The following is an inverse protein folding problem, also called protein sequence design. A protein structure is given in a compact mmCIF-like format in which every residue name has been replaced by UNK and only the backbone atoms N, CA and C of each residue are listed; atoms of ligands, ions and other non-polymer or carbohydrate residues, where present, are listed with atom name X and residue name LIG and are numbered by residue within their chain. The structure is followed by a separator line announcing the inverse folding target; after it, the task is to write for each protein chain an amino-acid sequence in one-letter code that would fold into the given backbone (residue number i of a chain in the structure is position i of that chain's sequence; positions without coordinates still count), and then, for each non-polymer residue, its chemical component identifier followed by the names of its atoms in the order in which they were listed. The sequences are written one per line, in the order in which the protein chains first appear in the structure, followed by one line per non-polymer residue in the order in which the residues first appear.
data_IF_372305934845
#
_entry.id   IF_372305934845
#
_cell.length_a   1.000
_cell.length_b   1.000
_cell.length_c   1.000
_cell.angle_alpha   90.00
_cell.angle_beta   90.00
_cell.angle_gamma   90.00
#
_symmetry.space_group_name_H-M   'P 1'
#
loop_
_entity.id
_entity.type
_entity.pdbx_description
1 polymer ?
#
# COMPACT_ATOMS: atom_id res chain seq x y z
N UNK A 1 13.75 -2.92 45.72
CA UNK A 1 14.60 -2.61 44.76
C UNK A 1 13.69 -2.96 43.53
N UNK A 2 13.46 -1.97 42.81
CA UNK A 2 12.97 -1.46 41.52
C UNK A 2 14.17 -2.48 40.43
N UNK A 3 13.86 -4.03 39.96
CA UNK A 3 14.62 -4.88 38.78
C UNK A 3 14.64 -3.44 37.89
N UNK A 4 15.99 -3.67 37.54
CA UNK A 4 16.36 -2.84 36.38
C UNK A 4 16.00 -3.12 35.11
N UNK A 5 14.78 -3.08 34.20
CA UNK A 5 14.88 -3.77 32.93
C UNK A 5 16.07 -3.96 32.06
N UNK A 6 15.75 -5.13 31.85
CA UNK A 6 17.11 -5.44 30.45
C UNK A 6 17.14 -4.38 29.61
N UNK A 7 18.50 -4.17 29.15
CA UNK A 7 18.12 -3.65 27.71
C UNK A 7 17.92 -3.65 26.56
N UNK A 8 17.28 -5.00 26.29
CA UNK A 8 16.56 -5.73 25.78
C UNK A 8 15.04 -5.50 25.47
N UNK A 9 14.63 -5.49 27.25
CA UNK A 9 13.53 -5.28 26.85
C UNK A 9 12.87 -4.39 26.98
N UNK A 10 13.61 -2.84 26.63
CA UNK A 10 13.53 -1.39 26.28
C UNK A 10 13.50 -1.26 24.57
N UNK A 11 14.16 -1.95 24.30
CA UNK A 11 13.98 -2.56 22.59
C UNK A 11 13.19 -2.62 22.12
N UNK A 12 12.88 -3.69 22.38
CA UNK A 12 11.01 -4.34 22.52
C UNK A 12 10.07 -3.56 22.52
N UNK A 13 10.21 -2.31 24.10
CA UNK A 13 8.79 -1.68 24.11
C UNK A 13 8.71 -0.28 23.02
N UNK A 14 9.99 -0.14 22.78
CA UNK A 14 10.79 1.20 21.46
C UNK A 14 9.71 0.61 20.49
N UNK A 15 10.46 -0.30 19.54
CA UNK A 15 9.49 -1.10 18.82
C UNK A 15 8.36 -0.95 18.31
N UNK A 16 7.44 -0.83 19.78
CA UNK A 16 6.25 -0.97 19.58
C UNK A 16 5.88 0.36 19.57
N UNK A 17 6.14 0.99 20.40
CA UNK A 17 6.05 2.90 20.14
C UNK A 17 5.46 2.76 18.52
N UNK A 18 7.12 2.74 18.16
CA UNK A 18 7.70 2.76 17.14
C UNK A 18 6.17 2.28 15.79
N UNK A 19 6.27 1.52 15.90
CA UNK A 19 4.98 0.25 15.10
C UNK A 19 3.77 0.99 15.44
N UNK A 20 2.98 1.05 16.22
CA UNK A 20 1.95 1.60 16.26
C UNK A 20 1.78 3.19 15.98
N UNK A 21 2.97 4.16 15.82
CA UNK A 21 2.76 6.06 15.72
C UNK A 21 3.16 5.62 14.07
N UNK A 22 3.81 4.59 13.85
CA UNK A 22 3.90 4.69 12.11
C UNK A 22 2.44 4.17 11.42
N UNK A 23 2.12 3.03 11.62
CA UNK A 23 0.69 2.72 11.00
C UNK A 23 -0.53 3.27 11.60
N UNK A 24 -0.12 3.93 12.29
CA UNK A 24 -1.32 5.58 12.98
C UNK A 24 -0.80 6.53 11.83
N UNK A 25 -0.18 7.26 11.52
CA UNK A 25 0.17 8.03 10.52
C UNK A 25 -0.45 8.10 9.28
N UNK A 26 -0.61 6.86 8.94
CA UNK A 26 -0.48 6.39 7.55
C UNK A 26 -2.12 5.93 7.69
N UNK A 27 -2.79 5.68 8.23
CA UNK A 27 -3.91 5.51 8.33
C UNK A 27 -5.14 5.97 7.31
N UNK A 28 -5.85 5.60 6.97
CA UNK A 28 -7.14 6.58 6.52
C UNK A 28 -7.52 7.94 6.35
N UNK A 29 -7.95 7.39 7.55
CA UNK A 29 -8.88 9.15 7.72
C UNK A 29 -7.64 10.24 8.44
N UNK A 30 -6.24 9.87 9.12
CA UNK A 30 -5.49 10.71 9.20
C UNK A 30 -4.32 11.39 7.86
N UNK A 31 -4.66 10.41 7.03
CA UNK A 31 -3.91 10.48 5.87
C UNK A 31 -4.98 11.40 5.00
N UNK A 32 -6.16 11.70 4.75
CA UNK A 32 -7.20 12.68 4.50
C UNK A 32 -7.28 13.68 5.03
N UNK A 33 -7.71 13.86 6.57
CA UNK A 33 -7.58 15.06 7.49
C UNK A 33 -6.28 15.99 6.58
N UNK A 34 -4.83 15.12 6.82
CA UNK A 34 -3.47 15.92 6.46
C UNK A 34 -3.91 16.83 5.14
N UNK A 35 -4.16 15.94 4.05
CA UNK A 35 -4.51 16.43 2.68
C UNK A 35 -5.44 17.57 2.76
N UNK A 36 -6.54 17.47 3.36
CA UNK A 36 -7.96 18.96 3.57
C UNK A 36 -6.87 19.86 4.50
N UNK A 37 -6.10 19.96 5.30
CA UNK A 37 -6.15 20.83 6.30
C UNK A 37 -6.03 22.08 5.96
N UNK A 38 -6.47 23.11 6.07
CA UNK A 38 -5.95 24.27 5.25
C UNK A 38 -6.56 24.42 4.20
N UNK A 39 -7.59 23.14 2.97
CA UNK A 39 -8.27 23.70 1.77
C UNK A 39 -9.60 24.38 2.18
N UNK A 40 -9.47 25.02 1.21
CA UNK A 40 -10.90 25.85 0.70
C UNK A 40 -11.48 25.52 -0.51
N UNK A 41 -12.25 25.07 -0.27
CA UNK A 41 -13.06 25.13 -2.04
C UNK A 41 -13.99 25.88 -2.16
N UNK A 42 -13.95 26.73 -3.01
CA UNK A 42 -14.56 28.12 -3.37
C UNK A 42 -16.39 27.78 -3.82
N UNK A 43 -16.63 26.76 -4.66
CA UNK A 43 -17.99 26.56 -5.29
C UNK A 43 -18.12 25.08 -4.95
N UNK A 44 -19.07 24.66 -5.18
CA UNK A 44 -19.77 23.03 -5.07
C UNK A 44 -18.75 22.38 -4.55
N UNK A 45 -18.73 21.62 -3.70
CA UNK A 45 -17.58 20.37 -3.79
C UNK A 45 -18.43 19.27 -3.96
N UNK A 46 -17.81 18.00 -4.83
CA UNK A 46 -18.49 16.61 -4.78
C UNK A 46 -17.42 15.87 -4.30
N UNK A 47 -17.74 14.76 -3.54
CA UNK A 47 -16.90 13.68 -3.09
C UNK A 47 -17.27 12.35 -4.19
N UNK A 48 -15.82 11.86 -4.78
CA UNK A 48 -16.25 10.45 -5.08
C UNK A 48 -14.63 9.87 -4.70
N UNK A 49 -14.83 8.58 -4.10
CA UNK A 49 -14.07 7.72 -3.59
C UNK A 49 -14.09 6.42 -3.73
N UNK A 50 -12.36 5.67 -4.15
CA UNK A 50 -12.62 4.17 -5.02
C UNK A 50 -11.47 3.29 -4.33
N UNK A 51 -12.02 2.21 -4.21
CA UNK A 51 -10.97 1.48 -3.23
C UNK A 51 -11.39 0.60 -1.97
N UNK A 52 -10.33 0.11 -1.42
CA UNK A 52 -10.34 -0.76 -0.14
C UNK A 52 -11.13 0.11 0.89
N UNK A 53 -10.48 0.93 0.97
CA UNK A 53 -10.06 1.65 1.96
C UNK A 53 -11.11 3.35 2.08
N UNK A 54 -12.26 3.05 0.62
CA UNK A 54 -12.61 4.44 0.30
C UNK A 54 -13.82 4.83 0.83
N UNK A 55 -14.44 3.81 1.75
CA UNK A 55 -15.70 4.28 2.77
C UNK A 55 -15.32 5.14 3.98
N UNK A 56 -14.03 4.91 4.58
CA UNK A 56 -13.15 5.48 5.71
C UNK A 56 -12.78 6.72 5.11
N UNK A 57 -12.01 6.86 4.14
CA UNK A 57 -11.04 8.08 3.10
C UNK A 57 -12.38 8.99 3.29
N UNK A 58 -13.53 8.38 2.29
CA UNK A 58 -14.73 9.44 2.40
C UNK A 58 -15.81 9.48 3.81
N UNK A 59 -15.17 8.93 4.37
CA UNK A 59 -16.06 9.46 6.12
C UNK A 59 -15.72 10.24 6.64
N UNK A 60 -14.00 10.23 6.28
CA UNK A 60 -12.98 11.29 6.75
C UNK A 60 -12.86 12.66 5.89
N UNK A 61 -13.44 12.44 5.21
CA UNK A 61 -12.93 13.04 4.07
C UNK A 61 -14.63 14.54 4.91
N UNK A 62 -15.73 13.98 4.51
CA UNK A 62 -17.28 14.31 5.08
C UNK A 62 -17.08 15.28 6.01
N UNK A 63 -16.35 14.82 6.70
CA UNK A 63 -16.08 15.62 8.11
C UNK A 63 -15.35 16.74 8.04
N UNK A 64 -14.25 16.95 7.43
CA UNK A 64 -13.60 18.10 6.93
C UNK A 64 -14.73 19.05 6.01
N UNK A 65 -15.16 18.49 4.74
CA UNK A 65 -15.71 19.58 4.09
C UNK A 65 -16.97 20.53 4.41
N UNK A 66 -16.91 21.47 3.81
CA UNK A 66 -17.97 22.50 4.67
C UNK A 66 -19.26 22.35 3.99
N UNK A 67 -19.57 23.88 4.04
CA UNK A 67 -21.55 23.64 3.78
C UNK A 67 -21.43 24.16 2.40
N UNK A 68 -20.83 23.81 1.48
CA UNK A 68 -20.80 23.61 -0.06
C UNK A 68 -20.70 22.45 -0.52
N UNK A 69 -20.70 21.44 0.08
CA UNK A 69 -20.80 19.72 0.01
C UNK A 69 -21.84 19.33 -0.79
N UNK A 70 -22.29 19.14 -1.99
CA UNK A 70 -23.20 18.64 -2.74
C UNK A 70 -23.67 17.60 -2.61
N UNK A 71 -22.44 16.16 -3.02
CA UNK A 71 -22.96 14.70 -2.26
C UNK A 71 -21.63 13.99 -3.18
N UNK A 72 -21.73 12.87 -3.16
CA UNK A 72 -20.66 12.21 -2.76
C UNK A 72 -20.90 10.74 -3.38
N UNK A 73 -20.20 9.71 -4.03
CA UNK A 73 -20.22 8.43 -4.19
C UNK A 73 -18.88 7.73 -3.76
N UNK A 74 -19.07 6.39 -3.27
CA UNK A 74 -18.22 5.64 -2.47
C UNK A 74 -18.34 4.32 -3.53
N UNK A 75 -17.31 4.03 -3.78
CA UNK A 75 -17.23 2.65 -4.72
C UNK A 75 -15.56 1.83 -4.13
N UNK A 76 -16.37 0.76 -2.58
CA UNK A 76 -15.96 0.13 -2.18
C UNK A 76 -15.88 -1.68 -2.42
N UNK A 77 -15.47 -2.72 -2.06
CA UNK A 77 -15.09 -4.07 -1.76
C UNK A 77 -16.41 -4.21 -1.14
N UNK A 78 -17.06 -5.50 -1.16
CA UNK A 78 -18.05 -5.86 -0.23
C UNK A 78 -17.51 -6.24 0.95
N UNK A 79 -18.54 -5.60 2.02
CA UNK A 79 -18.00 -6.04 3.62
C UNK A 79 -17.02 -4.32 4.01
N UNK A 80 -17.24 -3.88 3.07
CA UNK A 80 -16.42 -2.55 3.84
C UNK A 80 -16.71 -1.60 3.48
N UNK A 81 -18.34 -1.09 4.13
CA UNK A 81 -18.79 -0.31 4.17
C UNK A 81 -19.40 -0.24 5.57
N UNK A 82 -19.09 0.41 6.51
CA UNK A 82 -19.31 0.41 7.78
C UNK A 82 -20.16 1.83 8.39
N UNK A 83 -21.73 1.44 7.58
CA UNK A 83 -22.66 2.75 8.16
C UNK A 83 -22.93 3.80 7.08
N UNK A 84 -23.91 4.84 7.67
CA UNK A 84 -24.17 5.64 6.23
C UNK A 84 -23.53 7.05 6.60
N UNK A 85 -22.71 7.92 5.67
CA UNK A 85 -22.27 9.16 4.95
C UNK A 85 -23.15 10.01 4.63
N UNK A 86 -23.36 11.22 5.30
CA UNK A 86 -24.29 12.12 5.35
C UNK A 86 -23.90 12.62 3.23
N UNK A 87 -25.28 12.72 2.63
CA UNK A 87 -25.10 13.10 1.15
C UNK A 87 -24.24 12.07 0.44
N UNK A 88 -24.23 10.62 0.79
CA UNK A 88 -23.05 10.25 0.02
C UNK A 88 -23.73 8.80 0.06
N UNK A 89 -23.81 8.37 -1.54
CA UNK A 89 -24.37 7.27 -2.27
C UNK A 89 -23.01 6.05 -1.82
N UNK A 90 -23.66 4.76 -1.33
CA UNK A 90 -22.42 3.80 -1.31
C UNK A 90 -22.08 2.78 -1.89
N UNK A 91 -21.81 2.50 -2.87
CA UNK A 91 -21.97 1.39 -3.52
C UNK A 91 -20.55 0.13 -3.46
N UNK A 92 -20.92 -1.17 -3.13
CA UNK A 92 -20.27 -2.47 -2.71
C UNK A 92 -19.97 -2.89 -3.71
N UNK A 93 -18.84 -3.68 -4.66
CA UNK A 93 -18.68 -4.15 -5.96
C UNK A 93 -17.25 -5.06 -5.49
N UNK A 94 -17.20 -5.94 -6.77
CA UNK A 94 -16.31 -7.14 -6.57
C UNK A 94 -14.47 -6.89 -7.10
N UNK A 95 -13.58 -7.48 -6.31
CA UNK A 95 -12.55 -7.56 -6.30
C UNK A 95 -11.88 -8.70 -6.02
N UNK A 96 -10.68 -9.11 -6.51
CA UNK A 96 -10.20 -8.46 -7.59
C UNK A 96 -10.90 -8.46 -8.69
N UNK A 97 -12.22 -8.64 -9.48
CA UNK A 97 -12.49 -8.86 -10.67
C UNK A 97 -13.29 -7.78 -10.63
N UNK A 98 -13.92 -7.08 -11.53
CA UNK A 98 -15.20 -5.89 -11.38
C UNK A 98 -16.31 -6.56 -11.89
N UNK A 99 -17.29 -6.39 -10.80
CA UNK A 99 -18.59 -6.82 -11.74
C UNK A 99 -19.22 -5.84 -11.58
N UNK A 100 -20.99 -6.04 -11.87
CA UNK A 100 -22.17 -4.98 -12.10
C UNK A 100 -22.39 -4.32 -11.19
N UNK A 101 -22.09 -4.52 -9.90
CA UNK A 101 -22.05 -3.36 -8.83
C UNK A 101 -20.86 -2.22 -8.81
N UNK A 102 -19.57 -2.74 -8.93
CA UNK A 102 -18.56 -1.87 -9.59
C UNK A 102 -18.84 -0.71 -10.89
N UNK A 103 -19.32 -1.17 -11.70
CA UNK A 103 -20.03 -0.43 -12.77
C UNK A 103 -21.24 0.46 -12.31
N UNK A 104 -22.28 -0.19 -11.96
CA UNK A 104 -23.38 0.84 -11.12
C UNK A 104 -22.58 1.57 -9.88
N UNK A 105 -21.92 1.52 -9.08
CA UNK A 105 -21.08 2.60 -8.19
C UNK A 105 -20.32 3.95 -9.27
N UNK A 106 -19.54 2.91 -9.97
CA UNK A 106 -18.77 4.14 -11.32
C UNK A 106 -19.65 4.95 -12.10
N UNK A 107 -21.31 4.50 -12.82
CA UNK A 107 -22.05 5.01 -13.14
C UNK A 107 -22.58 6.22 -12.43
N UNK A 108 -22.55 5.99 -11.17
CA UNK A 108 -23.17 7.04 -10.06
C UNK A 108 -21.95 8.18 -10.03
N UNK A 109 -20.96 7.22 -9.72
CA UNK A 109 -20.01 8.66 -9.84
C UNK A 109 -19.79 10.02 -11.21
N UNK A 110 -20.05 9.39 -12.48
CA UNK A 110 -19.62 9.64 -13.76
C UNK A 110 -21.21 10.59 -13.62
N UNK A 111 -22.69 10.35 -13.21
CA UNK A 111 -23.47 11.13 -13.48
C UNK A 111 -23.34 12.09 -12.13
N UNK A 112 -22.62 11.89 -11.12
CA UNK A 112 -22.93 13.00 -9.86
C UNK A 112 -22.15 14.00 -10.55
N UNK A 113 -21.08 13.72 -11.53
CA UNK A 113 -20.11 14.80 -11.94
C UNK A 113 -20.05 15.18 -13.63
N UNK A 114 -21.43 14.99 -14.02
CA UNK A 114 -21.57 15.39 -14.59
C UNK A 114 -22.00 17.55 -14.71
N UNK A 115 -22.41 18.23 -15.89
CA UNK A 115 -22.84 19.60 -15.48
C UNK A 115 -21.82 20.28 -14.55
N UNK A 116 -20.29 20.32 -14.44
CA UNK A 116 -19.70 20.60 -13.42
C UNK A 116 -19.27 22.28 -14.15
N UNK A 117 -19.02 23.09 -13.49
CA UNK A 117 -18.43 24.28 -13.75
C UNK A 117 -16.88 24.55 -13.43
N UNK A 118 -16.26 25.51 -13.95
CA UNK A 118 -14.97 26.19 -13.49
C UNK A 118 -14.22 26.40 -11.66
N UNK A 119 -15.84 26.53 -10.98
CA UNK A 119 -15.96 27.14 -9.71
C UNK A 119 -16.02 25.91 -9.09
N UNK A 120 -16.37 25.02 -9.56
CA UNK A 120 -16.74 23.52 -8.89
C UNK A 120 -15.46 22.57 -8.52
N UNK A 121 -15.42 21.74 -7.39
CA UNK A 121 -14.30 21.02 -7.45
C UNK A 121 -15.14 19.73 -6.90
N UNK A 122 -14.00 18.33 -7.52
CA UNK A 122 -14.47 17.43 -7.07
C UNK A 122 -13.32 16.81 -6.01
N UNK A 123 -13.73 16.29 -4.94
CA UNK A 123 -12.45 15.62 -4.61
C UNK A 123 -12.80 14.29 -4.60
N UNK A 124 -11.36 13.96 -5.10
CA UNK A 124 -11.41 12.38 -5.69
C UNK A 124 -10.29 11.44 -4.88
N UNK A 125 -10.91 10.64 -3.90
CA UNK A 125 -9.94 9.75 -3.05
C UNK A 125 -9.58 7.80 -3.65
N UNK A 126 -8.46 7.79 -3.34
CA UNK A 126 -8.37 6.89 -4.06
C UNK A 126 -7.64 5.75 -3.36
N UNK A 127 -7.18 4.38 -3.37
CA UNK A 127 -6.81 3.85 -2.53
C UNK A 127 -6.91 2.22 -3.50
N UNK A 128 -5.72 1.43 -2.35
CA UNK A 128 -5.86 -0.13 -3.64
C UNK A 128 -6.89 -0.52 -3.85
N UNK A 129 -6.89 -1.35 -4.75
CA UNK A 129 -8.22 -1.91 -5.48
C UNK A 129 -8.85 -1.65 -6.77
N UNK A 130 -8.43 -0.03 -6.39
CA UNK A 130 -9.57 0.73 -7.47
C UNK A 130 -9.49 0.69 -9.03
N UNK A 131 -8.44 0.17 -9.34
CA UNK A 131 -8.65 -1.03 -10.90
C UNK A 131 -9.76 -1.89 -11.01
N UNK A 132 -10.51 -2.65 -10.43
CA UNK A 132 -11.02 -3.39 -10.30
C UNK A 132 -12.67 -2.22 -9.87
N UNK A 133 -12.52 -1.93 -8.93
CA UNK A 133 -14.26 -1.17 -7.90
C UNK A 133 -14.35 -0.05 -9.26
N UNK A 134 -13.24 1.02 -9.56
CA UNK A 134 -13.97 1.82 -10.32
C UNK A 134 -13.22 2.03 -12.08
N UNK A 135 -14.11 1.06 -12.45
CA UNK A 135 -14.53 0.75 -13.87
C UNK A 135 -15.86 0.78 -14.73
N UNK A 136 -15.29 1.56 -16.10
CA UNK A 136 -16.60 1.50 -16.63
C UNK A 136 -16.12 0.99 -18.04
N UNK A 137 -16.14 0.05 -18.77
CA UNK A 137 -16.16 -0.79 -19.85
C UNK A 137 -16.05 -0.45 -20.93
N UNK A 138 -15.71 0.18 -22.02
CA UNK A 138 -16.03 0.67 -23.54
C UNK A 138 -16.33 -0.20 -24.15
N UNK A 139 -16.54 -1.51 -23.83
CA UNK A 139 -17.09 -3.15 -24.20
C UNK A 139 -17.66 -3.95 -23.39
N UNK A 140 -18.56 -4.62 -23.92
CA UNK A 140 -19.04 -5.48 -22.62
C UNK A 140 -18.19 -6.48 -21.65
N UNK A 141 -18.80 -5.93 -20.19
CA UNK A 141 -17.48 -6.52 -18.78
C UNK A 141 -17.14 -7.80 -19.21
N UNK A 142 -17.82 -8.99 -19.91
CA UNK A 142 -17.59 -9.91 -19.84
C UNK A 142 -16.01 -10.19 -20.92
N UNK A 143 -16.19 -9.41 -21.89
CA UNK A 143 -14.90 -9.04 -23.23
C UNK A 143 -13.85 -8.86 -22.13
N UNK A 144 -13.91 -7.56 -21.29
CA UNK A 144 -12.41 -6.17 -20.64
C UNK A 144 -11.99 -7.87 -19.86
N UNK A 145 -13.41 -8.73 -19.12
CA UNK A 145 -12.81 -9.72 -18.74
C UNK A 145 -12.12 -10.87 -18.83
N UNK A 146 -12.49 -11.55 -19.96
CA UNK A 146 -11.64 -12.53 -21.30
C UNK A 146 -10.39 -11.91 -21.41
N UNK A 147 -10.29 -10.52 -22.19
CA UNK A 147 -8.97 -9.46 -22.50
C UNK A 147 -7.99 -9.80 -21.31
N UNK A 148 -8.56 -9.46 -19.86
CA UNK A 148 -7.68 -9.60 -18.82
C UNK A 148 -6.93 -10.75 -18.34
N UNK A 149 -8.26 -12.16 -18.49
CA UNK A 149 -7.41 -12.99 -18.57
C UNK A 149 -6.15 -13.88 -19.20
N UNK A 150 -6.50 -13.59 -20.77
CA UNK A 150 -5.57 -13.65 -22.04
C UNK A 150 -4.39 -13.14 -21.61
N UNK A 151 -4.11 -11.82 -20.65
CA UNK A 151 -2.90 -11.33 -20.48
C UNK A 151 -2.10 -11.93 -19.34
N UNK A 152 -3.10 -12.33 -18.45
CA UNK A 152 -2.75 -12.77 -17.17
C UNK A 152 -2.05 -14.19 -17.50
N UNK A 153 -2.76 -14.84 -18.06
CA UNK A 153 -2.01 -15.87 -18.78
C UNK A 153 -0.86 -16.32 -19.43
N UNK A 154 -1.20 -15.18 -20.47
CA UNK A 154 0.17 -15.42 -21.59
C UNK A 154 1.73 -14.83 -20.40
N UNK A 155 1.22 -14.18 -19.23
CA UNK A 155 2.60 -13.45 -18.36
C UNK A 155 2.85 -12.48 -18.39
N UNK A 156 2.05 -11.24 -19.42
CA UNK A 156 2.05 -10.12 -19.43
C UNK A 156 2.20 -9.49 -17.51
N UNK A 157 3.05 -8.15 -17.35
CA UNK A 157 3.16 -7.69 -16.29
C UNK A 157 1.92 -7.16 -15.97
N UNK A 158 2.61 -6.17 -14.76
CA UNK A 158 0.88 -5.24 -14.57
C UNK A 158 1.24 -3.99 -15.21
N UNK A 159 2.29 -3.67 -16.22
CA UNK A 159 1.99 -2.24 -16.59
C UNK A 159 1.62 -2.51 -18.22
N UNK A 160 2.31 -3.67 -18.53
CA UNK A 160 1.67 -4.34 -19.94
C UNK A 160 -0.42 -4.03 -19.97
N UNK A 161 -0.83 -5.14 -18.71
CA UNK A 161 -1.88 -5.01 -18.52
C UNK A 161 -2.83 -3.75 -18.01
N UNK A 162 -2.28 -2.77 -17.38
CA UNK A 162 -2.80 -1.91 -17.37
C UNK A 162 -2.68 -0.70 -18.95
N UNK A 163 -1.78 -0.82 -19.34
CA UNK A 163 -1.75 -0.31 -20.83
C UNK A 163 -3.09 -0.82 -21.75
N UNK A 164 -3.32 -2.33 -22.13
CA UNK A 164 -4.63 -2.56 -22.74
C UNK A 164 -5.91 -1.90 -21.73
N UNK A 165 -5.83 -1.88 -20.76
CA UNK A 165 -7.01 -1.55 -19.60
C UNK A 165 -7.42 -0.60 -19.56
N UNK A 166 -6.23 0.40 -19.33
CA UNK A 166 -6.57 2.11 -19.64
C UNK A 166 -7.56 2.31 -20.95
N UNK A 167 -7.23 2.03 -22.06
CA UNK A 167 -7.76 2.09 -23.24
C UNK A 167 -9.50 1.58 -23.34
N UNK A 168 -9.14 0.23 -23.25
CA UNK A 168 -11.11 -0.53 -22.53
C UNK A 168 -11.77 0.23 -21.76
N UNK A 169 -11.38 1.27 -20.73
CA UNK A 169 -12.26 1.85 -20.06
C UNK A 169 -12.19 3.59 -20.55
N UNK A 170 -13.80 3.47 -19.58
CA UNK A 170 -13.88 5.46 -20.12
C UNK A 170 -13.68 6.11 -18.49
N UNK A 171 -13.14 5.55 -17.58
CA UNK A 171 -12.84 6.37 -16.57
C UNK A 171 -10.86 5.98 -16.14
N UNK A 172 -10.21 5.33 -16.63
CA UNK A 172 -9.46 5.19 -16.59
C UNK A 172 -7.96 6.00 -17.31
N UNK A 173 -6.36 6.00 -17.37
CA UNK A 173 -5.84 6.83 -18.05
C UNK A 173 -6.23 8.22 -18.34
N UNK A 174 -6.33 8.70 -17.60
CA UNK A 174 -7.05 10.33 -17.15
C UNK A 174 -8.31 10.77 -17.55
N UNK A 175 -9.08 9.94 -17.77
CA UNK A 175 -10.58 10.03 -18.86
C UNK A 175 -11.41 11.06 -17.49
N UNK A 176 -11.41 9.86 -16.27
CA UNK A 176 -12.24 10.31 -15.52
C UNK A 176 -11.82 11.82 -15.01
N UNK A 177 -10.76 12.43 -14.32
CA UNK A 177 -10.64 13.40 -14.20
C UNK A 177 -11.02 14.82 -15.65
N UNK A 178 -10.64 14.12 -17.10
CA UNK A 178 -11.35 14.97 -18.15
C UNK A 178 -12.52 14.93 -17.89
N UNK A 179 -13.54 14.29 -17.84
CA UNK A 179 -14.59 13.94 -17.56
C UNK A 179 -15.33 15.11 -16.70
N UNK A 180 -14.76 15.25 -15.49
CA UNK A 180 -15.07 16.26 -14.89
C UNK A 180 -14.80 17.51 -15.26
N UNK A 181 -13.91 18.13 -16.23
CA UNK A 181 -13.51 19.16 -16.99
C UNK A 181 -14.58 20.00 -17.32
N UNK A 182 -14.97 21.49 -16.81
CA UNK A 182 -13.95 22.41 -16.45
C UNK A 182 -13.49 22.40 -14.69
N UNK A 183 -14.39 21.85 -14.31
CA UNK A 183 -14.25 21.52 -12.82
C UNK A 183 -12.45 20.97 -12.37
N UNK A 184 -12.38 21.59 -11.24
CA UNK A 184 -11.21 20.92 -10.32
C UNK A 184 -11.27 19.32 -9.88
N UNK A 185 -9.84 18.63 -10.00
CA UNK A 185 -9.98 17.56 -9.31
C UNK A 185 -8.95 17.58 -8.07
N UNK A 186 -9.40 17.66 -7.08
CA UNK A 186 -8.24 17.27 -5.94
C UNK A 186 -8.59 15.82 -5.54
N UNK A 187 -7.38 15.50 -6.10
CA UNK A 187 -6.84 13.87 -5.98
C UNK A 187 -6.63 13.20 -4.50
N UNK A 188 -6.81 12.70 -3.94
CA UNK A 188 -6.03 12.24 -2.35
C UNK A 188 -5.65 10.91 -2.67
N UNK A 189 -4.46 10.46 -2.76
CA UNK A 189 -3.82 8.99 -2.77
C UNK A 189 -3.60 8.27 -1.86
N UNK A 190 -4.20 7.40 -1.47
CA UNK A 190 -2.96 6.07 -0.49
C UNK A 190 -2.73 5.03 -1.50
N UNK A 191 -1.48 5.14 -1.59
CA UNK A 191 -0.71 3.77 -3.01
C UNK A 191 0.02 3.01 -1.93
N UNK A 192 -0.40 1.28 -2.79
CA UNK A 192 0.11 0.68 -2.49
C UNK A 192 1.36 0.19 -3.59
N UNK A 193 1.43 0.75 -4.05
CA UNK A 193 3.11 0.49 -5.39
C UNK A 193 4.01 1.16 -4.68
N UNK A 194 4.89 0.57 -4.89
CA UNK A 194 6.81 1.17 -4.81
C UNK A 194 6.78 2.24 -6.18
N UNK A 195 7.33 3.16 -5.53
CA UNK A 195 7.78 4.72 -6.19
C UNK A 195 6.20 5.59 -6.40
N UNK A 196 5.47 5.14 -6.01
CA UNK A 196 3.92 5.82 -6.31
C UNK A 196 3.90 6.47 -7.75
N UNK A 197 3.68 5.64 -8.67
CA UNK A 197 3.41 5.60 -10.16
C UNK A 197 2.09 6.20 -10.47
N UNK A 198 1.54 7.56 -10.16
CA UNK A 198 0.19 7.59 -10.21
C UNK A 198 -0.45 7.36 -11.75
N UNK A 199 -0.18 7.04 -12.59
CA UNK A 199 -1.05 6.50 -13.66
C UNK A 199 -1.23 5.34 -13.48
N UNK A 200 -0.54 4.56 -12.58
CA UNK A 200 -0.70 3.03 -12.40
C UNK A 200 -1.62 2.48 -11.36
N UNK A 201 -1.90 3.54 -10.08
CA UNK A 201 -2.80 3.87 -9.03
C UNK A 201 -4.37 3.83 -9.68
N UNK A 202 -4.92 2.69 -8.94
CA UNK A 202 -6.19 2.52 -10.10
C UNK A 202 -6.27 2.44 -11.59
N UNK A 203 -5.34 2.81 -12.43
CA UNK A 203 -4.73 2.32 -13.75
C UNK A 203 -5.33 3.82 -14.08
N UNK A 204 -4.83 4.89 -12.61
CA UNK A 204 -4.68 6.64 -13.43
C UNK A 204 -6.08 7.14 -13.66
N UNK A 205 -7.21 7.13 -13.13
CA UNK A 205 -8.29 7.67 -13.32
C UNK A 205 -7.96 9.47 -13.70
N UNK A 206 -7.29 9.67 -12.70
CA UNK A 206 -7.13 11.15 -12.40
C UNK A 206 -5.57 11.68 -13.30
N UNK A 207 -5.17 10.91 -13.56
CA UNK A 207 -3.34 10.78 -14.37
C UNK A 207 -3.40 10.86 -15.60
N UNK A 208 -2.66 11.77 -16.69
CA UNK A 208 -2.25 11.69 -18.13
C UNK A 208 -1.67 9.97 -18.24
N UNK A 209 -1.87 9.17 -18.93
CA UNK A 209 -1.14 8.42 -19.19
C UNK A 209 0.00 8.06 -19.73
N UNK A 210 0.57 8.00 -19.36
CA UNK A 210 2.46 7.47 -20.32
C UNK A 210 2.53 6.65 -21.48
N UNK A 211 1.75 5.70 -21.05
CA UNK A 211 1.58 4.45 -22.20
C UNK A 211 0.76 5.25 -23.76
N UNK A 212 1.69 4.18 -24.50
CA UNK A 212 1.08 5.00 -26.25
C UNK A 212 0.15 4.07 -27.04
N UNK A 213 -1.50 3.98 -28.00
CA UNK A 213 -1.88 3.39 -28.10
C UNK A 213 -0.67 2.13 -28.95
N UNK A 214 0.16 2.76 -29.81
CA UNK A 214 1.34 1.89 -30.60
C UNK A 214 1.51 1.17 -29.44
N UNK A 215 2.53 1.01 -28.33
CA UNK A 215 2.70 0.34 -27.40
C UNK A 215 1.44 -0.87 -27.32
N UNK A 216 0.24 -0.27 -27.08
CA UNK A 216 -0.82 -1.07 -26.37
C UNK A 216 -1.33 -2.49 -27.96
N UNK A 217 -0.98 -1.90 -29.13
CA UNK A 217 -1.39 -2.66 -30.14
C UNK A 217 0.02 -3.73 -30.45
N UNK A 218 1.15 -3.36 -29.59
CA UNK A 218 2.54 -3.96 -29.86
C UNK A 218 1.91 -5.30 -28.77
N UNK A 219 1.30 -4.88 -27.40
CA UNK A 219 1.18 -5.61 -26.70
C UNK A 219 0.29 -6.70 -27.10
N UNK A 220 -0.89 -6.48 -27.86
CA UNK A 220 -2.04 -7.11 -28.18
C UNK A 220 -1.38 -8.15 -28.91
N UNK A 221 -0.44 -7.89 -30.68
CA UNK A 221 0.44 -8.62 -31.25
C UNK A 221 0.74 -9.52 -30.55
N UNK A 222 1.90 -9.18 -29.68
CA UNK A 222 2.67 -9.97 -28.99
C UNK A 222 2.21 -10.95 -28.54
N UNK A 223 1.32 -10.84 -27.24
CA UNK A 223 0.33 -12.00 -26.70
C UNK A 223 -0.58 -12.92 -27.52
N UNK A 224 -0.77 -12.14 -29.08
CA UNK A 224 -1.82 -12.78 -29.62
C UNK A 224 -3.11 -12.64 -28.93
N UNK A 225 -3.25 -11.45 -28.17
CA UNK A 225 -4.77 -11.41 -27.69
C UNK A 225 -5.98 -11.25 -28.70
N UNK A 226 -7.15 -12.80 -28.63
CA UNK A 226 -8.47 -12.52 -29.12
C UNK A 226 -8.78 -11.21 -28.94
N UNK A 227 -9.27 -10.00 -29.55
CA UNK A 227 -9.88 -9.24 -29.45
C UNK A 227 -10.92 -8.83 -30.57
N UNK A 228 -12.19 -8.15 -30.17
CA UNK A 228 -13.42 -7.95 -31.11
C UNK A 228 -13.00 -6.64 -31.79
N UNK A 229 -13.31 -6.68 -33.04
CA UNK A 229 -12.93 -5.44 -33.90
C UNK A 229 -13.21 -4.08 -33.03
N UNK A 230 -14.21 -3.73 -32.29
CA UNK A 230 -14.33 -2.66 -31.37
C UNK A 230 -12.93 -2.25 -30.66
N UNK A 231 -12.55 -3.88 -29.74
CA UNK A 231 -11.67 -3.93 -29.08
C UNK A 231 -10.44 -3.29 -29.44
N UNK A 232 -10.16 -3.66 -30.70
CA UNK A 232 -8.69 -3.09 -31.81
C UNK A 232 -8.96 -1.56 -32.10
N UNK A 233 -9.52 -1.13 -32.14
CA UNK A 233 -10.02 0.06 -32.38
C UNK A 233 -10.12 0.88 -31.13
N UNK A 234 -10.49 0.69 -29.96
CA UNK A 234 -10.41 1.60 -28.60
C UNK A 234 -8.60 1.39 -28.72
N UNK A 235 -8.06 0.47 -28.97
CA UNK A 235 -6.29 0.19 -28.51
C UNK A 235 -5.80 1.24 -29.40
N UNK A 236 -6.25 1.43 -30.53
CA UNK A 236 -5.86 2.42 -31.41
C UNK A 236 -5.59 3.68 -30.87
N UNK A 237 -6.91 4.26 -29.99
CA UNK A 237 -6.92 5.60 -29.60
C UNK A 237 -6.38 5.73 -28.30
N UNK A 238 -5.61 6.82 -28.85
CA UNK A 238 -4.77 7.88 -27.65
C UNK A 238 -5.52 7.95 -26.09
N UNK A 239 -4.79 7.83 -25.09
CA UNK A 239 -5.71 8.17 -23.89
C UNK A 239 -5.21 10.00 -23.29
N UNK A 240 -5.90 10.27 -22.63
CA UNK A 240 -4.95 11.83 -22.43
C UNK A 240 -3.87 11.64 -22.02
N UNK A 241 -2.78 12.49 -22.60
CA UNK A 241 -1.92 12.97 -21.94
C UNK A 241 -1.11 14.00 -21.34
N UNK A 242 -2.04 15.17 -21.10
CA UNK A 242 -2.34 16.36 -20.49
C UNK A 242 -3.75 16.37 -19.30
N UNK A 243 -3.25 16.83 -18.63
CA UNK A 243 -4.47 16.87 -17.43
C UNK A 243 -4.38 18.20 -16.80
N UNK A 244 -5.34 19.44 -16.99
CA UNK A 244 -4.79 20.71 -16.09
C UNK A 244 -5.33 21.48 -14.97
N UNK A 245 -6.65 20.23 -15.07
CA UNK A 245 -7.82 20.13 -13.69
C UNK A 245 -7.33 19.53 -12.91
N UNK A 246 -6.13 18.74 -12.78
CA UNK A 246 -5.78 18.04 -11.57
C UNK A 246 -4.60 18.61 -10.39
N UNK A 247 -5.33 18.84 -8.96
CA UNK A 247 -4.06 18.84 -8.14
C UNK A 247 -4.23 17.44 -7.68
N UNK A 248 -3.17 17.03 -7.17
CA UNK A 248 -2.61 15.53 -5.98
C UNK A 248 -2.13 15.39 -5.23
N UNK A 249 -2.25 15.21 -3.94
CA UNK A 249 -1.46 14.41 -2.84
C UNK A 249 -1.49 13.02 -2.34
N UNK A 250 -0.28 12.40 -2.45
CA UNK A 250 0.23 11.25 -2.05
C UNK A 250 0.05 11.78 -0.48
N UNK A 251 -0.56 11.00 0.38
CA UNK A 251 -1.06 10.89 1.81
C UNK A 251 -0.89 9.68 2.69
N UNK A 252 -0.83 8.77 1.53
CA UNK A 252 -0.42 7.79 2.52
C UNK A 252 0.49 6.52 1.46
N UNK A 253 1.87 6.39 1.50
CA UNK A 253 2.81 5.14 0.72
C UNK A 253 3.98 4.67 2.08
N UNK A 254 4.65 3.83 1.31
CA UNK A 254 5.79 3.37 2.11
C UNK A 254 6.67 4.75 2.40
N UNK A 255 6.60 5.79 1.49
CA UNK A 255 7.29 6.86 2.15
C UNK A 255 7.43 7.49 3.34
N UNK A 256 5.99 8.08 3.27
CA UNK A 256 5.62 7.68 4.63
C UNK A 256 5.02 7.69 5.72
N UNK A 257 5.02 5.92 6.03
CA UNK A 257 5.45 5.29 7.05
C UNK A 257 6.77 5.38 7.62
N UNK A 258 7.85 5.17 5.91
CA UNK A 258 9.14 5.66 6.58
C UNK A 258 9.40 6.68 7.39
N UNK A 259 8.79 7.91 7.04
CA UNK A 259 9.05 8.76 7.51
C UNK A 259 7.96 9.38 8.75
N UNK A 260 7.56 8.80 9.09
CA UNK A 260 6.72 8.73 10.49
C UNK A 260 7.51 7.50 11.38
N UNK A 261 8.01 6.59 10.87
CA UNK A 261 8.82 5.72 11.62
C UNK A 261 9.92 6.49 12.11
N UNK A 262 10.88 7.59 11.49
CA UNK A 262 12.11 8.08 11.52
C UNK A 262 11.68 9.18 12.69
N UNK A 263 10.03 9.86 12.14
CA UNK A 263 10.11 10.64 14.04
C UNK A 263 9.58 10.01 15.10
N UNK A 264 9.25 8.88 14.96
CA UNK A 264 9.03 7.98 15.83
C UNK A 264 10.55 7.35 17.01
N UNK A 265 11.33 6.92 16.08
CA UNK A 265 12.78 6.90 16.26
C UNK A 265 13.02 8.41 16.90
N UNK A 266 13.55 9.07 15.99
CA UNK A 266 14.03 10.65 16.79
C UNK A 266 13.25 11.03 18.12
N UNK A 267 11.88 10.84 18.33
CA UNK A 267 10.88 11.18 19.28
C UNK A 267 11.79 10.49 20.76
N UNK A 268 12.04 8.62 20.77
CA UNK A 268 12.91 7.96 21.51
C UNK A 268 13.96 8.24 21.94
N UNK A 269 14.90 9.42 20.93
CA UNK A 269 15.91 9.31 21.22
C UNK A 269 17.17 8.29 20.47
N UNK A 270 16.81 7.74 19.36
CA UNK A 270 17.75 7.68 18.49
C UNK A 270 17.65 8.49 17.11
N UNK A 271 18.97 8.15 16.44
CA UNK A 271 19.66 8.83 15.10
C UNK A 271 19.36 8.33 13.68
N UNK A 272 17.54 8.55 13.44
CA UNK A 272 17.15 7.37 12.16
C UNK A 272 18.02 7.92 10.56
N UNK A 273 18.08 6.59 10.16
CA UNK A 273 18.08 6.89 8.77
C UNK A 273 17.65 6.45 7.72
N UNK A 274 16.93 6.59 6.81
CA UNK A 274 16.24 5.88 6.19
C UNK A 274 17.02 5.41 4.56
N UNK A 275 17.31 4.12 5.14
CA UNK A 275 18.42 3.61 3.56
C UNK A 275 17.67 3.53 2.38
N UNK A 276 15.87 3.17 2.50
CA UNK A 276 15.49 2.97 1.02
C UNK A 276 13.62 3.30 1.37
N UNK A 277 12.90 3.31 0.33
CA UNK A 277 12.05 3.21 0.87
C UNK A 277 11.34 2.82 -0.57
N UNK A 278 12.28 1.58 -1.18
CA UNK A 278 11.59 1.18 -2.28
C UNK A 278 12.71 -0.53 -2.18
N UNK A 279 12.60 -0.63 -1.11
CA UNK A 279 12.96 -2.42 -0.85
C UNK A 279 12.73 -3.59 -1.86
N UNK A 280 13.17 -4.19 -2.28
CA UNK A 280 12.40 -5.16 -3.46
C UNK A 280 13.03 -6.48 -3.40
N UNK A 281 14.55 -6.82 -2.77
CA UNK A 281 14.83 -7.93 -2.73
C UNK A 281 14.26 -9.23 -2.28
N UNK A 282 15.01 -10.35 -1.79
CA UNK A 282 14.37 -11.56 -0.68
C UNK A 282 14.35 -10.95 0.07
N UNK A 283 13.54 -11.28 0.98
CA UNK A 283 13.49 -10.84 2.56
C UNK A 283 14.41 -11.45 3.32
N UNK A 284 14.54 -13.03 3.00
CA UNK A 284 16.30 -13.22 4.03
C UNK A 284 17.54 -12.46 3.79
N UNK A 285 17.17 -11.82 2.49
CA UNK A 285 18.44 -10.84 2.20
C UNK A 285 18.69 -9.61 2.97
N UNK A 286 17.25 -9.03 3.11
CA UNK A 286 17.52 -8.00 3.36
C UNK A 286 17.33 -8.14 5.01
N UNK A 287 16.95 -9.04 5.85
CA UNK A 287 17.43 -9.46 6.98
C UNK A 287 18.77 -9.51 7.41
N UNK A 288 19.22 -10.44 6.24
CA UNK A 288 21.05 -10.67 6.30
C UNK A 288 21.87 -9.45 6.33
N UNK A 289 21.58 -8.62 5.25
CA UNK A 289 21.64 -7.21 5.66
C UNK A 289 22.17 -5.96 6.66
N UNK A 290 20.72 -5.74 7.18
CA UNK A 290 20.43 -5.55 8.29
C UNK A 290 21.86 -6.01 9.27
N UNK A 291 21.54 -7.26 9.80
CA UNK A 291 22.51 -7.70 10.74
C UNK A 291 23.85 -7.32 10.60
N UNK A 292 24.22 -7.41 9.39
CA UNK A 292 26.03 -6.92 8.68
C UNK A 292 26.09 -5.59 8.80
N UNK A 293 25.04 -4.60 8.98
CA UNK A 293 24.87 -3.01 9.51
C UNK A 293 24.95 -3.01 11.30
N UNK A 294 24.00 -3.68 11.51
CA UNK A 294 24.27 -4.01 12.98
C UNK A 294 25.53 -4.25 13.81
N UNK A 295 26.07 -5.55 13.11
CA UNK A 295 27.36 -5.84 13.74
C UNK A 295 28.74 -4.33 13.11
N UNK A 296 28.39 -3.71 12.32
CA UNK A 296 29.00 -2.67 11.95
C UNK A 296 29.58 -1.25 13.04
N UNK A 297 28.12 -1.52 13.29
CA UNK A 297 27.76 -0.04 14.28
C UNK A 297 26.85 -0.19 15.73
N UNK A 298 27.28 -1.76 16.09
CA UNK A 298 26.80 -1.81 17.74
C UNK A 298 27.79 -1.72 18.43
N UNK A 299 28.99 -0.88 18.07
CA UNK A 299 30.13 -0.32 19.12
C UNK A 299 30.13 1.30 18.68
N UNK A 300 29.27 2.00 18.14
CA UNK A 300 29.50 3.31 18.01
C UNK A 300 29.34 4.50 19.14
N UNK A 301 28.83 3.60 19.72
CA UNK A 301 27.92 4.41 21.18
C UNK A 301 26.73 5.23 20.86
N UNK A 302 26.42 5.59 20.03
CA UNK A 302 25.14 6.21 19.67
C UNK A 302 23.87 5.30 19.69
N UNK A 303 22.64 5.63 19.95
CA UNK A 303 21.30 5.13 19.75
C UNK A 303 20.55 5.38 18.01
N UNK A 304 21.05 4.61 17.42
CA UNK A 304 21.08 4.58 16.20
C UNK A 304 19.23 3.69 15.51
N UNK A 305 18.98 4.08 13.97
CA UNK A 305 17.61 3.51 13.85
C UNK A 305 18.49 3.46 12.12
N UNK A 306 18.53 1.97 11.85
CA UNK A 306 18.20 2.05 10.16
C UNK A 306 16.63 1.50 9.88
N UNK A 307 16.15 2.10 8.53
CA UNK A 307 15.06 1.90 8.04
C UNK A 307 15.17 1.93 6.93
N UNK A 308 13.96 0.91 6.34
CA UNK A 308 13.75 0.77 4.90
C UNK A 308 12.94 -0.26 4.88
N UNK A 309 11.78 0.59 3.78
CA UNK A 309 10.48 0.37 3.31
C UNK A 309 9.97 -0.14 2.14
N UNK A 310 9.18 -1.12 2.12
CA UNK A 310 9.10 -1.36 0.27
C UNK A 310 8.52 -2.71 0.57
N UNK A 311 8.12 -3.64 -0.21
CA UNK A 311 7.73 -4.69 -0.39
C UNK A 311 8.93 -5.93 -0.98
N UNK A 312 9.40 -6.95 -0.15
CA UNK A 312 10.30 -7.65 -0.34
C UNK A 312 9.48 -9.04 -0.86
N UNK A 313 10.16 -9.89 -1.54
CA UNK A 313 9.68 -11.39 -1.79
C UNK A 313 10.17 -12.43 -1.35
N UNK A 314 9.66 -13.71 -0.97
CA UNK A 314 9.97 -14.66 -0.45
C UNK A 314 9.66 -15.97 -1.58
N UNK A 315 11.14 -16.70 -2.06
CA UNK A 315 11.26 -17.55 -2.83
C UNK A 315 10.74 -18.91 -1.59
N UNK A 316 9.49 -19.46 -1.96
CA UNK A 316 9.18 -20.76 -1.34
C UNK A 316 9.82 -21.57 -1.85
N UNK A 317 10.29 -22.62 -1.13
CA UNK A 317 11.34 -23.86 -1.28
C UNK A 317 10.72 -24.57 -0.29
N UNK A 318 9.91 -24.52 0.61
CA UNK A 318 9.75 -25.78 1.60
C UNK A 318 8.03 -25.72 1.20
N UNK A 319 7.47 -25.58 3.10
CA UNK A 319 6.21 -25.92 3.13
C UNK A 319 5.34 -25.77 4.34
N UNK A 320 6.88 -24.72 4.91
CA UNK A 320 6.60 -24.63 6.02
C UNK A 320 5.33 -22.71 5.93
N UNK A 321 5.12 -22.43 7.26
CA UNK A 321 4.17 -21.41 6.79
C UNK A 321 4.78 -19.69 7.50
N UNK A 322 4.54 -18.74 7.07
CA UNK A 322 5.27 -17.45 7.26
C UNK A 322 4.93 -16.29 6.13
N UNK A 323 5.31 -15.35 6.28
CA UNK A 323 5.24 -14.18 5.36
C UNK A 323 6.63 -13.72 5.35
N UNK A 324 6.80 -12.62 4.72
CA UNK A 324 8.40 -11.73 4.33
C UNK A 324 8.81 -11.32 5.40
N UNK A 325 7.82 -10.19 6.27
CA UNK A 325 8.05 -9.65 7.23
C UNK A 325 9.02 -10.66 8.85
N UNK A 326 7.94 -11.50 8.44
CA UNK A 326 9.05 -12.64 9.37
C UNK A 326 9.80 -13.15 8.95
N UNK A 327 10.08 -13.54 7.84
CA UNK A 327 11.68 -13.67 7.10
C UNK A 327 12.54 -13.13 7.13
N UNK A 328 12.80 -11.68 7.33
CA UNK A 328 13.64 -11.02 7.19
C UNK A 328 13.79 -10.81 8.76
N UNK A 329 12.78 -11.15 9.61
CA UNK A 329 13.51 -11.02 11.19
C UNK A 329 13.93 -12.45 11.55
N UNK A 330 13.61 -13.39 11.40
CA UNK A 330 14.58 -14.77 11.53
C UNK A 330 15.42 -14.51 11.09
N UNK A 331 15.79 -14.13 9.84
CA UNK A 331 17.32 -13.81 8.91
C UNK A 331 18.01 -13.20 9.56
N UNK A 332 17.65 -11.78 10.05
CA UNK A 332 18.44 -11.04 10.75
C UNK A 332 18.92 -11.43 12.48
N UNK A 333 17.76 -12.51 13.33
CA UNK A 333 18.52 -13.18 14.28
C UNK A 333 19.34 -14.05 14.45
N UNK A 334 19.81 -14.67 13.27
CA UNK A 334 20.84 -15.21 12.92
C UNK A 334 22.53 -14.80 13.06
N UNK A 335 21.88 -13.47 12.53
CA UNK A 335 23.11 -12.36 12.26
C UNK A 335 23.56 -11.20 13.12
N UNK A 336 22.27 -11.33 14.46
CA UNK A 336 22.38 -9.99 15.46
C UNK A 336 22.37 -10.82 16.60
N UNK A 337 22.96 -12.34 16.56
CA UNK A 337 23.01 -13.25 17.99
C UNK A 337 24.32 -12.20 18.54
N UNK A 338 23.85 -12.40 19.83
CA UNK A 338 24.99 -12.37 21.13
C UNK A 338 24.95 -10.86 21.19
N UNK A 339 24.45 -9.65 20.42
CA UNK A 339 24.53 -8.13 20.06
C UNK A 339 22.91 -7.76 21.25
N UNK A 340 23.38 -7.60 22.51
CA UNK A 340 22.57 -7.36 23.59
C UNK A 340 21.90 -5.91 23.22
N UNK A 341 22.46 -5.03 22.86
CA UNK A 341 21.99 -3.49 22.43
C UNK A 341 21.40 -3.67 20.90
N UNK A 342 20.58 -4.70 20.33
CA UNK A 342 20.44 -4.70 18.65
C UNK A 342 19.22 -5.75 18.47
N UNK A 343 18.44 -5.40 17.82
CA UNK A 343 17.33 -5.54 17.26
C UNK A 343 16.57 -5.47 16.14
N UNK A 344 16.12 -5.74 15.42
CA UNK A 344 15.11 -5.61 14.22
C UNK A 344 13.89 -6.17 14.31
N UNK A 345 13.31 -5.14 13.63
CA UNK A 345 11.50 -5.75 13.51
C UNK A 345 11.06 -5.53 11.87
N UNK A 346 10.35 -6.47 11.37
CA UNK A 346 9.45 -6.03 10.02
C UNK A 346 8.38 -5.90 10.19
N UNK A 347 7.46 -5.28 9.74
CA UNK A 347 6.13 -5.35 9.62
C UNK A 347 5.27 -5.19 8.63
N UNK A 348 4.27 -5.26 8.13
CA UNK A 348 3.39 -4.85 7.29
C UNK A 348 1.96 -4.07 7.62
N UNK A 349 2.09 -3.07 6.93
CA UNK A 349 1.08 -2.22 7.21
C UNK A 349 0.01 -2.13 7.49
N UNK A 350 -0.71 -3.54 6.62
CA UNK A 350 -2.33 -3.52 6.80
C UNK A 350 -2.13 -4.54 8.24
N UNK A 351 -1.21 -5.43 9.05
CA UNK A 351 -1.28 -6.20 9.79
C UNK A 351 -1.51 -7.33 9.46
N UNK A 352 -1.43 -7.74 8.15
CA UNK A 352 -0.95 -9.27 8.05
C UNK A 352 0.31 -8.86 7.16
N UNK A 353 1.06 -10.78 7.48
CA UNK A 353 2.03 -11.18 6.48
C UNK A 353 1.88 -12.39 6.00
N UNK A 354 2.15 -12.57 4.87
CA UNK A 354 1.73 -14.19 4.08
C UNK A 354 0.24 -14.74 4.50
N UNK A 355 0.51 -16.37 4.78
CA UNK A 355 -0.78 -16.20 5.44
C UNK A 355 -1.39 -16.95 7.00
N UNK A 356 -0.52 -15.76 7.40
CA UNK A 356 -0.40 -15.95 8.75
C UNK A 356 -1.85 -14.70 9.32
N UNK A 357 -1.38 -14.94 10.95
CA UNK A 357 -2.35 -13.57 11.60
C UNK A 357 -1.43 -12.80 12.29
N UNK A 358 -0.45 -13.47 12.18
CA UNK A 358 1.21 -11.77 12.43
C UNK A 358 1.04 -11.30 11.40
N UNK A 359 1.52 -9.77 11.59
CA UNK A 359 1.77 -8.43 10.73
C UNK A 359 3.21 -8.76 10.90
N UNK A 360 4.25 -9.15 11.28
CA UNK A 360 5.60 -9.48 10.99
C UNK A 360 6.24 -9.72 11.87
N UNK A 361 7.60 -10.23 12.22
CA UNK A 361 8.04 -10.38 12.98
C UNK A 361 9.10 -9.51 13.90
N UNK A 362 10.13 -9.95 15.19
CA UNK A 362 10.76 -9.16 15.67
C UNK A 362 11.99 -10.05 15.98
N UNK A 363 13.13 -10.09 16.33
CA UNK A 363 14.45 -10.34 16.65
C UNK A 363 15.37 -9.35 16.91
N UNK A 364 15.94 -9.82 18.10
CA UNK A 364 16.91 -9.18 19.25
C UNK A 364 18.09 -10.55 19.36
N UNK A 365 19.44 -10.09 19.77
CA UNK A 365 20.70 -10.87 20.08
C UNK A 365 20.49 -11.65 21.18
N UNK A 366 19.13 -12.19 21.74
CA UNK A 366 18.69 -13.14 22.37
C UNK A 366 18.05 -14.43 21.54
N UNK A 367 17.03 -13.82 20.23
CA UNK A 367 16.33 -14.79 19.59
C UNK A 367 17.02 -16.20 18.94
N UNK A 368 18.07 -16.07 18.40
CA UNK A 368 18.55 -17.18 17.80
C UNK A 368 19.18 -18.13 19.10
N UNK A 369 19.83 -18.11 19.82
CA UNK A 369 19.79 -18.91 21.52
C UNK A 369 18.84 -19.38 21.77
N UNK A 370 17.29 -18.53 22.04
CA UNK A 370 16.06 -18.93 22.94
C UNK A 370 15.75 -19.96 21.89
N UNK A 371 15.58 -20.04 20.39
CA UNK A 371 15.47 -20.70 19.27
C UNK A 371 16.08 -22.38 19.62
N UNK A 372 17.44 -22.36 19.64
CA UNK A 372 18.03 -23.70 19.42
C UNK A 372 17.49 -24.14 21.42
N UNK A 373 17.55 -23.18 22.86
CA UNK A 373 17.10 -23.83 23.64
C UNK A 373 15.76 -24.42 23.57
N UNK A 374 14.91 -24.08 23.00
CA UNK A 374 13.64 -25.09 22.42
C UNK A 374 13.41 -25.56 21.19
N UNK A 375 14.77 -26.41 20.71
CA UNK A 375 14.85 -27.26 19.76
C UNK A 375 14.03 -26.82 18.42
N UNK A 376 14.82 -25.20 18.27
CA UNK A 376 14.40 -25.28 17.00
C UNK A 376 15.32 -24.67 16.34
N UNK A 377 15.62 -25.17 14.70
CA UNK A 377 16.05 -24.77 13.79
C UNK A 377 16.07 -23.47 13.13
N UNK A 378 16.50 -22.67 13.58
CA UNK A 378 16.27 -21.26 12.71
C UNK A 378 17.15 -21.29 11.05
N UNK A 379 17.94 -21.97 10.85
CA UNK A 379 18.57 -22.17 9.33
C UNK A 379 17.43 -23.06 8.65
N UNK A 380 17.13 -24.29 9.18
CA UNK A 380 16.04 -25.43 9.42
C UNK A 380 14.96 -24.65 8.73
N UNK A 381 14.33 -23.58 9.62
CA UNK A 381 12.65 -22.96 9.39
C UNK A 381 12.78 -22.02 8.12
N UNK A 382 14.53 -21.16 7.75
CA UNK A 382 14.44 -20.17 7.33
C UNK A 382 14.28 -21.14 5.75
N UNK A 383 15.37 -21.85 5.33
CA UNK A 383 14.93 -23.34 4.20
C UNK A 383 13.49 -23.77 4.09
N UNK A 384 12.67 -23.95 5.49
CA UNK A 384 11.46 -24.71 4.79
C UNK A 384 10.33 -23.36 4.66
N UNK A 385 10.67 -22.17 4.95
CA UNK A 385 9.84 -21.54 4.48
C UNK A 385 8.52 -21.04 5.75
N UNK A 386 9.33 -21.46 7.31
CA UNK A 386 8.67 -21.81 8.61
C UNK A 386 8.87 -20.58 8.93
N UNK A 387 9.12 -19.74 9.58
CA UNK A 387 9.03 -18.39 9.74
C UNK A 387 8.13 -18.00 11.00
N UNK A 388 6.67 -18.35 10.96
CA UNK A 388 5.82 -18.38 11.58
C UNK A 388 5.99 -18.87 13.03
N UNK A 389 6.25 -20.50 12.76
CA UNK A 389 6.51 -21.67 13.86
C UNK A 389 7.95 -21.43 14.29
N UNK A 390 8.86 -20.94 14.02
CA UNK A 390 10.32 -20.69 14.36
C UNK A 390 10.15 -19.09 15.20
N UNK A 391 9.78 -18.14 14.83
CA UNK A 391 9.47 -17.12 15.48
C UNK A 391 8.40 -17.02 17.16
N UNK A 392 7.33 -17.37 16.42
CA UNK A 392 6.18 -18.11 17.37
C UNK A 392 6.50 -18.67 18.66
N UNK A 393 7.71 -20.05 18.51
CA UNK A 393 8.38 -20.70 19.69
C UNK A 393 8.61 -19.34 20.78
N UNK A 394 9.06 -18.28 20.27
CA UNK A 394 10.37 -17.35 20.98
C UNK A 394 9.96 -16.09 21.32
N UNK A 395 8.24 -16.01 21.02
CA UNK A 395 7.41 -14.78 21.12
C UNK A 395 8.22 -13.55 20.48
N UNK A 396 8.85 -13.72 18.82
CA UNK A 396 9.15 -12.74 18.12
C UNK A 396 8.18 -12.71 17.18
N UNK A 397 6.74 -12.97 17.34
CA UNK A 397 5.73 -12.66 16.25
C UNK A 397 5.00 -11.12 16.58
N UNK A 398 4.83 -10.35 15.54
CA UNK A 398 4.20 -8.82 15.69
C UNK A 398 2.77 -9.22 15.34
N UNK A 399 1.63 -8.89 15.93
CA UNK A 399 0.23 -9.28 16.09
C UNK A 399 0.10 -7.67 15.94
N UNK A 400 -0.62 -6.95 15.43
CA UNK A 400 -1.44 -6.00 15.19
C UNK A 400 -2.99 -5.83 14.72
N UNK A 401 -3.14 -7.44 14.71
CA UNK A 401 -4.69 -7.46 13.83
C UNK A 401 -4.87 -6.60 12.56
N UNK A 402 -5.97 -6.21 11.87
CA UNK A 402 -6.45 -5.70 10.74
C UNK A 402 -6.08 -4.41 10.98
N UNK A 403 -5.25 -3.63 10.34
CA UNK A 403 -5.31 -1.75 10.30
C UNK A 403 -6.27 -1.62 9.31
N UNK A 404 -6.42 -1.39 8.72
CA UNK A 404 -7.41 -0.92 8.02
C UNK A 404 -6.74 0.34 6.71
N UNK A 405 -5.41 -0.22 7.01
CA UNK A 405 -4.51 0.27 5.61
C UNK A 405 -3.63 -0.40 4.78
N UNK A 406 -2.70 -0.19 3.59
CA UNK A 406 -2.04 -1.18 3.11
C UNK A 406 -1.19 0.47 2.15
N UNK A 407 0.16 0.34 2.75
CA UNK A 407 1.18 1.22 2.03
C UNK A 407 2.40 -0.05 2.26
N UNK A 408 2.44 -0.98 2.32
CA UNK A 408 3.79 -1.92 1.94
C UNK A 408 4.21 -1.85 3.21
N UNK A 409 5.47 -2.45 3.61
CA UNK A 409 5.99 -2.41 4.44
C UNK A 409 7.68 -1.72 5.32
N UNK A 410 7.48 -1.80 6.61
CA UNK A 410 8.64 -1.02 7.62
C UNK A 410 9.53 -1.94 7.96
N UNK A 411 10.81 -2.28 7.25
CA UNK A 411 11.70 -2.84 8.33
C UNK A 411 12.51 -1.69 8.88
N UNK A 412 12.82 -2.48 10.30
CA UNK A 412 13.82 -1.22 11.36
C UNK A 412 14.79 -2.00 12.27
N UNK A 413 16.19 -1.99 12.30
CA UNK A 413 17.37 -2.08 12.99
C UNK A 413 17.27 -1.11 13.63
N UNK A 414 17.52 -1.09 15.27
CA UNK A 414 17.13 -0.49 16.22
C UNK A 414 18.82 -0.70 17.14
N UNK A 415 19.70 -0.05 17.37
CA UNK A 415 21.44 -0.18 18.29
C UNK A 415 20.91 0.98 19.07
N UNK A 416 20.90 0.46 20.66
CA UNK A 416 21.42 1.20 21.80
C UNK A 416 22.55 1.45 21.83
N UNK A 417 23.15 2.83 22.57
CA UNK A 417 24.46 3.21 22.76
C UNK A 417 24.86 2.05 24.13
N UNK A 418 26.06 0.51 23.82
CA UNK A 418 26.25 0.33 24.88
C UNK A 418 26.18 1.58 26.31
N UNK A 419 25.83 0.93 27.94
CA UNK A 419 26.11 1.10 28.98
C UNK A 419 27.68 1.12 29.26
#
# INVERSE_FOLDING_TARGET
MQEKSKPVDNLRADAEKIITRAIAAVLPDAAVERALKGKTFLGRVYLVAAGKAAWQMAHAARACLQDNFCGGVVVTKYGHVNGEIANVACFEGGHPVPDENSLRGTDAALALTEDLTESDTVVFLLSGGGSALFEKPLLPLAELQDVTNQLLAAGADIVEINTIRKRLSAVKGGRFARHCAPAQVFAVVLSDILGDPLDMIASGPAYPDSSSCAQALDIAKRYGLRLSERAWVLLAQETPKTLENVETQITGSVRELCAAAAAACEALGYEPMILTDCLCCEAREAGSMLASIARTHARDGKNLAFLMGGETVVHLRGKGLGGRNQEIALSAALGIEGLSNALVFSVGSDGTDGPTDAAGGIADGETAQLMRQKGVDAVQSLNDNDAYHALGAVGGLLKTGATGTNVNDVTILLLRAAE
#
